data_IF_110992902275
#
_entry.id   IF_110992902275
#
_cell.length_a   1.000
_cell.length_b   1.000
_cell.length_c   1.000
_cell.angle_alpha   90.00
_cell.angle_beta   90.00
_cell.angle_gamma   90.00
#
_symmetry.space_group_name_H-M   'P 1'
#
loop_
_entity.id
_entity.type
_entity.pdbx_description
1 polymer ?
#
# COMPACT_ATOMS: atom_id res chain seq x y z
N UNK A 1 -4.42 19.76 -10.76
CA UNK A 1 -3.54 19.00 -11.23
C UNK A 1 -4.14 17.99 -10.09
N UNK A 2 -4.11 16.99 -9.99
CA UNK A 2 -5.15 15.51 -9.03
C UNK A 2 -3.62 15.01 -8.56
N UNK A 3 -3.07 14.80 -6.99
CA UNK A 3 -2.25 13.98 -6.89
C UNK A 3 -1.82 12.73 -7.50
N UNK A 4 -2.77 11.87 -8.25
CA UNK A 4 -3.14 10.71 -8.76
C UNK A 4 -2.08 10.65 -10.50
N UNK A 5 -2.36 11.91 -11.23
CA UNK A 5 -1.45 11.90 -12.34
C UNK A 5 0.39 11.90 -12.19
N UNK A 6 0.18 11.92 -10.80
CA UNK A 6 2.50 12.48 -10.44
C UNK A 6 3.00 10.98 -10.20
N UNK A 7 1.78 10.11 -9.86
CA UNK A 7 2.38 8.88 -9.75
C UNK A 7 2.16 7.35 -10.87
N UNK A 8 1.71 7.87 -11.79
CA UNK A 8 1.30 6.84 -12.57
C UNK A 8 2.03 5.94 -13.51
N UNK A 9 1.77 4.63 -13.42
CA UNK A 9 2.76 4.22 -13.84
C UNK A 9 2.53 3.93 -15.44
N UNK A 10 3.89 4.38 -16.47
CA UNK A 10 3.23 4.48 -18.20
C UNK A 10 2.53 3.48 -18.42
N UNK A 11 2.57 1.81 -18.38
CA UNK A 11 1.65 1.04 -19.07
C UNK A 11 0.21 1.05 -18.37
N UNK A 12 0.08 1.83 -16.97
CA UNK A 12 -1.42 2.11 -16.72
C UNK A 12 -1.87 3.37 -17.02
N UNK A 13 -1.19 4.03 -17.88
CA UNK A 13 -2.17 5.50 -18.48
C UNK A 13 -3.31 5.18 -18.95
N UNK A 14 -3.04 4.64 -20.16
CA UNK A 14 -4.90 4.38 -20.96
C UNK A 14 -6.43 4.03 -19.76
N UNK A 15 -6.15 2.95 -19.06
CA UNK A 15 -6.85 2.71 -17.43
C UNK A 15 -7.11 3.77 -17.07
N UNK A 16 -6.36 5.07 -16.92
CA UNK A 16 -6.28 6.37 -16.17
C UNK A 16 -7.25 7.29 -16.78
N UNK A 17 -7.12 7.10 -18.08
CA UNK A 17 -7.61 8.22 -19.09
C UNK A 17 -8.82 7.68 -18.98
N UNK A 18 -9.22 6.42 -19.07
CA UNK A 18 -10.69 6.14 -19.22
C UNK A 18 -11.38 5.90 -17.92
N UNK A 19 -10.45 6.23 -16.98
CA UNK A 19 -11.33 6.51 -15.43
C UNK A 19 -11.47 8.03 -15.38
N UNK A 20 -10.61 8.64 -15.82
CA UNK A 20 -10.83 9.96 -15.81
C UNK A 20 -12.32 10.71 -16.24
N UNK A 21 -12.45 9.86 -18.17
CA UNK A 21 -13.73 10.36 -18.60
C UNK A 21 -14.73 10.04 -18.17
N UNK A 22 -14.94 8.89 -17.01
CA UNK A 22 -16.16 8.25 -16.35
C UNK A 22 -16.58 9.42 -15.39
N UNK A 23 -15.29 9.81 -14.79
CA UNK A 23 -15.31 10.86 -13.86
C UNK A 23 -15.99 12.19 -14.21
N UNK A 24 -15.51 12.55 -15.29
CA UNK A 24 -15.92 13.34 -16.29
C UNK A 24 -17.48 13.35 -16.51
N UNK A 25 -18.00 12.20 -16.86
CA UNK A 25 -19.39 11.82 -17.42
C UNK A 25 -20.02 12.00 -16.54
N UNK A 26 -19.59 11.58 -14.98
CA UNK A 26 -20.90 11.89 -13.88
C UNK A 26 -20.64 13.00 -13.40
N UNK A 27 -19.72 13.79 -13.48
CA UNK A 27 -19.71 15.30 -13.31
C UNK A 27 -20.66 15.96 -14.12
N UNK A 28 -20.78 15.93 -15.38
CA UNK A 28 -21.48 16.32 -16.62
C UNK A 28 -23.10 15.77 -16.43
N UNK A 29 -23.33 14.98 -16.19
CA UNK A 29 -24.53 14.17 -15.65
C UNK A 29 -25.03 15.01 -14.54
N UNK A 30 -24.28 15.12 -13.45
CA UNK A 30 -24.91 16.08 -12.02
C UNK A 30 -25.19 17.03 -12.33
N UNK A 31 -24.44 18.10 -13.39
CA UNK A 31 -24.10 19.78 -13.73
C UNK A 31 -25.59 19.73 -14.91
N UNK A 32 -26.03 18.94 -15.67
CA UNK A 32 -26.67 18.91 -16.46
C UNK A 32 -28.02 18.55 -16.32
N UNK A 33 -28.44 17.81 -15.33
CA UNK A 33 -29.41 17.04 -14.83
C UNK A 33 -29.59 15.73 -15.61
N UNK A 34 -29.00 15.18 -16.56
CA UNK A 34 -29.10 14.58 -17.23
C UNK A 34 -29.05 13.35 -16.98
N UNK A 35 -29.45 11.96 -16.97
CA UNK A 35 -29.49 10.64 -16.90
C UNK A 35 -28.43 10.20 -17.54
N UNK A 36 -27.02 10.23 -17.40
CA UNK A 36 -26.19 9.44 -18.08
C UNK A 36 -25.80 8.29 -17.53
N UNK A 37 -26.65 7.71 -16.64
CA UNK A 37 -26.10 6.42 -16.09
C UNK A 37 -25.73 5.14 -16.90
N UNK A 38 -26.72 4.63 -17.79
CA UNK A 38 -26.11 3.94 -18.84
C UNK A 38 -25.00 3.82 -19.18
N UNK A 39 -24.59 4.99 -20.20
CA UNK A 39 -22.94 5.73 -20.75
C UNK A 39 -22.37 5.43 -19.53
N UNK A 40 -22.35 5.48 -18.41
CA UNK A 40 -21.56 5.92 -17.06
C UNK A 40 -21.17 4.14 -17.09
N UNK A 41 -21.88 3.62 -16.60
CA UNK A 41 -22.12 1.92 -16.53
C UNK A 41 -21.53 1.69 -17.53
N UNK A 42 -21.67 1.49 -18.78
CA UNK A 42 -20.46 1.27 -20.29
C UNK A 42 -19.43 1.16 -19.88
N UNK A 43 -18.88 2.52 -20.03
CA UNK A 43 -17.54 2.37 -19.65
C UNK A 43 -16.64 2.14 -18.43
N UNK A 44 -17.55 2.04 -16.94
CA UNK A 44 -17.21 1.45 -16.26
C UNK A 44 -16.58 -0.09 -16.60
N UNK A 45 -17.79 -0.84 -17.16
CA UNK A 45 -17.62 -2.15 -17.62
C UNK A 45 -16.41 -2.02 -18.86
N UNK A 46 -16.24 -1.68 -19.29
CA UNK A 46 -14.70 -1.38 -20.01
C UNK A 46 -13.81 -1.42 -19.66
N UNK A 47 -13.65 -0.10 -18.28
CA UNK A 47 -12.58 -0.02 -17.65
C UNK A 47 -12.24 -1.63 -17.04
N UNK A 48 -13.24 -1.94 -16.06
CA UNK A 48 -13.23 -3.01 -15.83
C UNK A 48 -12.51 -4.18 -16.71
N UNK A 49 -12.81 -4.87 -17.76
CA UNK A 49 -12.30 -5.36 -18.60
C UNK A 49 -10.93 -4.64 -19.51
N UNK A 50 -10.65 -3.62 -19.18
CA UNK A 50 -9.69 -4.13 -19.51
C UNK A 50 -8.53 -3.66 -18.74
N UNK A 51 -8.61 -3.50 -17.06
CA UNK A 51 -7.67 -3.48 -16.29
C UNK A 51 -7.80 -5.03 -15.67
N UNK A 52 -8.58 -5.82 -16.09
CA UNK A 52 -8.50 -6.90 -15.91
C UNK A 52 -7.61 -8.06 -16.85
N UNK A 53 -7.42 -7.66 -17.57
CA UNK A 53 -6.67 -7.87 -19.41
C UNK A 53 -5.37 -7.42 -18.79
N UNK A 54 -4.99 -6.07 -18.56
CA UNK A 54 -4.00 -5.31 -18.28
C UNK A 54 -2.71 -5.99 -17.04
N UNK A 55 -4.19 -6.37 -16.35
CA UNK A 55 -3.04 -7.20 -14.69
C UNK A 55 -3.31 -8.47 -14.74
N UNK A 56 -3.97 -9.11 -15.47
CA UNK A 56 -3.25 -10.75 -16.13
C UNK A 56 -2.02 -10.98 -16.69
N UNK A 57 -1.79 -10.00 -17.64
CA UNK A 57 -0.79 -9.86 -18.58
C UNK A 57 0.57 -9.12 -17.94
N UNK A 58 0.57 -8.88 -16.92
CA UNK A 58 2.10 -8.09 -16.66
C UNK A 58 2.96 -8.70 -16.87
N UNK A 59 4.32 -7.71 -17.42
CA UNK A 59 5.55 -8.16 -17.51
C UNK A 59 6.27 -8.27 -16.52
N UNK A 60 7.42 -9.30 -15.48
CA UNK A 60 7.71 -9.21 -14.65
C UNK A 60 8.56 -7.73 -14.19
N UNK A 61 8.93 -7.04 -15.07
CA UNK A 61 9.29 -5.77 -14.80
C UNK A 61 7.79 -4.59 -14.68
N UNK A 62 7.04 -4.92 -15.14
CA UNK A 62 5.99 -4.22 -14.84
C UNK A 62 5.33 -4.65 -13.04
N UNK A 63 5.66 -6.21 -13.16
CA UNK A 63 5.05 -6.40 -11.29
C UNK A 63 6.00 -6.07 -10.41
N UNK A 64 6.94 -5.61 -10.89
CA UNK A 64 8.30 -5.10 -10.04
C UNK A 64 7.58 -3.22 -9.70
N UNK A 65 7.02 -2.99 -10.98
CA UNK A 65 6.76 -1.94 -10.73
C UNK A 65 5.91 -1.43 -9.84
N UNK A 66 4.46 -2.48 -10.09
CA UNK A 66 3.62 -2.25 -8.97
C UNK A 66 4.14 -2.48 -7.62
N UNK A 67 4.86 -3.52 -7.46
CA UNK A 67 5.05 -3.98 -6.04
C UNK A 67 5.62 -2.72 -5.19
N UNK A 68 6.84 -2.12 -6.20
CA UNK A 68 7.17 -0.66 -5.60
C UNK A 68 6.58 0.45 -6.00
N UNK A 69 5.58 0.71 -6.08
CA UNK A 69 4.67 2.14 -6.27
C UNK A 69 4.99 2.42 -5.01
N UNK A 70 5.00 4.06 -5.30
CA UNK A 70 5.16 4.80 -3.91
C UNK A 70 3.98 5.12 -2.74
N UNK A 71 2.89 4.99 -3.49
CA UNK A 71 1.58 5.44 -2.95
C UNK A 71 0.73 3.45 -2.43
N UNK A 72 1.43 2.36 -3.07
CA UNK A 72 1.37 0.99 -2.29
C UNK A 72 1.39 1.37 -0.62
N UNK A 73 0.68 0.75 0.71
CA UNK A 73 0.65 0.83 1.39
C UNK A 73 2.21 0.08 2.23
N UNK A 74 2.41 0.72 3.13
CA UNK A 74 3.52 0.04 3.82
C UNK A 74 3.35 -0.41 5.18
N UNK A 75 3.92 -1.21 6.08
CA UNK A 75 3.61 -1.95 6.97
C UNK A 75 3.10 -0.84 8.28
N UNK A 76 3.12 0.45 8.41
CA UNK A 76 2.22 1.40 9.11
C UNK A 76 1.12 1.83 9.06
N UNK A 77 1.11 1.91 7.15
CA UNK A 77 -0.37 1.87 6.99
C UNK A 77 -0.98 0.82 7.39
N UNK A 78 -0.93 -0.63 7.54
CA UNK A 78 -1.59 -1.41 8.19
C UNK A 78 -1.90 -1.56 9.52
N UNK A 79 -0.93 -1.18 9.99
CA UNK A 79 -0.57 -0.99 11.31
C UNK A 79 -2.04 -0.03 12.05
N UNK A 80 -1.95 1.37 11.55
CA UNK A 80 -2.22 2.41 11.47
C UNK A 80 -4.34 1.77 11.19
N UNK A 81 -4.64 0.87 10.54
CA UNK A 81 -5.63 0.42 9.97
C UNK A 81 -6.56 -0.74 10.63
N UNK A 82 -5.64 -1.35 10.93
CA UNK A 82 -6.59 -2.80 11.33
C UNK A 82 -5.83 -2.58 12.94
N UNK A 83 -5.18 -2.75 13.42
CA UNK A 83 -4.54 -2.94 15.11
C UNK A 83 -4.59 -1.62 16.08
N UNK A 84 -5.57 -2.22 16.55
CA UNK A 84 -5.89 -1.51 18.15
C UNK A 84 -4.75 -1.73 19.12
N UNK A 85 -4.74 -0.76 19.69
CA UNK A 85 -3.94 -0.85 20.89
C UNK A 85 -2.09 -1.33 21.04
N UNK A 86 -1.58 -1.26 19.87
CA UNK A 86 -0.15 -1.42 19.18
C UNK A 86 0.93 -0.30 19.88
N UNK A 87 1.61 -1.73 20.80
CA UNK A 87 2.49 -1.09 21.49
C UNK A 87 4.01 -2.11 20.29
N UNK A 88 4.90 -0.68 19.96
CA UNK A 88 5.95 -1.24 19.44
C UNK A 88 7.43 -1.63 20.01
N UNK A 89 7.81 -2.60 20.49
CA UNK A 89 9.19 -3.45 21.18
C UNK A 89 9.99 -2.86 20.51
N UNK A 90 10.77 -2.52 20.86
CA UNK A 90 12.36 -2.14 20.38
C UNK A 90 13.35 -2.90 21.06
N UNK A 91 14.59 -2.99 20.38
CA UNK A 91 15.52 -3.37 20.95
C UNK A 91 16.21 -4.64 20.94
N UNK A 92 17.58 -5.62 20.58
CA UNK A 92 17.47 -6.64 20.69
C UNK A 92 18.19 -7.62 22.08
N UNK A 93 17.89 -6.53 23.09
CA UNK A 93 18.68 -7.09 24.44
C UNK A 93 19.81 -7.36 24.65
N UNK A 94 20.58 -7.03 23.47
CA UNK A 94 22.12 -7.31 23.45
C UNK A 94 22.39 -5.15 23.49
N UNK A 95 21.37 -4.22 23.03
CA UNK A 95 21.84 -2.49 23.29
C UNK A 95 21.75 -2.28 21.94
N UNK A 96 21.48 -2.93 20.71
CA UNK A 96 21.21 -2.95 19.30
C UNK A 96 19.52 -2.29 19.49
N UNK A 97 19.42 -1.50 18.00
CA UNK A 97 18.01 -1.86 17.67
C UNK A 97 17.94 -2.04 16.14
N UNK A 98 16.76 -2.36 16.11
CA UNK A 98 16.70 -2.32 13.86
C UNK A 98 15.64 -1.57 13.52
N UNK A 99 15.35 -0.61 12.63
CA UNK A 99 14.53 0.20 12.34
C UNK A 99 13.51 -0.55 11.02
N UNK A 100 14.51 -1.83 10.53
CA UNK A 100 13.94 -2.45 9.16
C UNK A 100 12.54 -3.31 9.76
N UNK A 101 12.89 -3.50 11.03
CA UNK A 101 11.74 -4.11 10.95
C UNK A 101 11.01 -3.94 12.62
N UNK A 102 9.60 -3.60 12.38
CA UNK A 102 8.78 -3.43 13.48
C UNK A 102 8.05 -3.87 14.27
N UNK A 103 7.84 -4.51 15.32
CA UNK A 103 6.69 -5.39 15.87
C UNK A 103 6.51 -5.18 17.53
N UNK A 104 5.44 -5.68 17.95
CA UNK A 104 4.63 -5.85 18.80
C UNK A 104 3.29 -6.13 19.06
N UNK A 105 2.71 -6.39 20.41
CA UNK A 105 1.47 -6.83 20.48
C UNK A 105 0.50 -5.64 20.06
N UNK A 106 -0.59 -5.98 19.61
CA UNK A 106 -2.03 -5.56 19.54
C UNK A 106 -2.89 -6.41 19.41
N UNK A 107 -4.36 -5.81 19.03
CA UNK A 107 -5.24 -6.11 19.03
C UNK A 107 -5.75 -6.30 17.21
N UNK A 108 -6.19 -6.98 16.87
CA UNK A 108 -6.88 -7.52 15.55
C UNK A 108 -8.50 -7.56 15.93
N UNK A 109 -9.48 -6.89 15.68
CA UNK A 109 -10.79 -7.52 15.83
C UNK A 109 -11.27 -7.88 17.35
N UNK A 110 -10.45 -7.52 17.90
CA UNK A 110 -10.76 -7.64 19.80
C UNK A 110 -10.44 -9.05 20.06
N UNK A 111 -9.02 -9.28 18.95
CA UNK A 111 -8.09 -11.06 19.32
C UNK A 111 -6.53 -10.28 19.49
N UNK A 112 -6.19 -10.64 20.57
CA UNK A 112 -4.70 -10.43 20.90
C UNK A 112 -3.48 -10.93 19.68
N UNK A 113 -2.84 -10.35 19.15
CA UNK A 113 -2.25 -10.86 18.07
C UNK A 113 -0.39 -10.20 18.45
N UNK A 114 0.47 -10.93 17.77
CA UNK A 114 1.94 -10.12 17.25
C UNK A 114 2.16 -9.69 16.10
N UNK A 115 1.92 -9.30 15.66
CA UNK A 115 2.17 -8.24 14.28
C UNK A 115 3.53 -7.65 14.40
N UNK A 116 3.88 -8.41 13.62
CA UNK A 116 5.42 -8.26 13.42
C UNK A 116 6.00 -7.80 11.41
N UNK A 117 6.51 -6.58 11.12
CA UNK A 117 6.57 -6.55 10.32
C UNK A 117 8.08 -5.69 9.22
N UNK A 118 8.37 -5.95 8.22
CA UNK A 118 9.54 -4.76 7.51
C UNK A 118 8.69 -3.60 7.62
N UNK A 119 9.83 -2.57 8.01
CA UNK A 119 9.62 -1.34 7.54
C UNK A 119 9.86 -0.47 6.62
N UNK A 120 9.85 -0.41 4.99
CA UNK A 120 10.89 0.64 4.46
C UNK A 120 9.74 2.08 4.49
N UNK A 121 10.88 2.98 4.92
CA UNK A 121 10.06 4.67 4.36
C UNK A 121 9.35 4.63 2.92
N UNK A 122 8.33 6.06 3.34
CA UNK A 122 8.04 6.53 2.02
C UNK A 122 8.45 7.65 1.37
N UNK A 123 9.82 8.48 2.17
CA UNK A 123 10.59 9.12 1.31
C UNK A 123 12.21 8.63 1.78
N UNK A 124 12.81 9.55 1.02
CA UNK A 124 14.36 8.43 0.80
C UNK A 124 15.29 9.14 1.81
N UNK A 125 14.96 10.10 3.06
CA UNK A 125 14.96 10.10 4.26
C UNK A 125 14.66 9.36 5.39
N UNK A 126 13.31 8.68 5.42
CA UNK A 126 13.09 7.24 5.91
C UNK A 126 13.53 5.94 5.68
N UNK A 127 13.73 5.88 4.43
CA UNK A 127 14.65 5.09 3.53
C UNK A 127 16.04 5.04 4.40
N UNK A 128 16.71 5.55 4.15
CA UNK A 128 17.86 5.64 4.88
C UNK A 128 18.09 5.50 6.54
N UNK A 129 16.79 5.93 7.28
CA UNK A 129 16.50 5.40 8.51
C UNK A 129 16.19 4.09 8.72
N UNK A 130 15.72 3.83 8.11
CA UNK A 130 15.05 1.80 7.73
C UNK A 130 15.67 1.39 6.86
N UNK A 131 17.44 1.69 6.94
CA UNK A 131 17.64 0.90 5.92
C UNK A 131 17.04 0.05 4.58
N UNK A 132 16.74 0.92 4.19
CA UNK A 132 15.44 0.86 2.65
C UNK A 132 14.70 -0.61 2.87
N UNK A 133 14.47 -1.06 4.27
CA UNK A 133 13.76 -2.01 4.70
C UNK A 133 14.38 -3.44 4.77
N UNK A 134 15.71 -2.95 4.76
CA UNK A 134 16.61 -4.18 4.87
C UNK A 134 17.14 -4.61 6.41
N UNK A 135 16.53 -5.54 6.74
CA UNK A 135 16.83 -6.02 8.12
C UNK A 135 18.26 -6.72 8.80
N UNK A 136 19.07 -6.18 9.39
CA UNK A 136 20.01 -6.37 10.02
C UNK A 136 20.12 -7.84 11.20
N UNK A 137 20.81 -8.45 11.53
CA UNK A 137 20.80 -9.36 12.92
C UNK A 137 20.16 -9.07 14.04
N UNK A 138 20.31 -8.01 14.44
CA UNK A 138 19.69 -7.48 15.60
C UNK A 138 17.97 -7.44 15.03
N UNK A 139 17.28 -7.37 14.43
CA UNK A 139 16.10 -7.39 13.72
C UNK A 139 15.66 -8.31 14.01
N UNK A 140 16.62 -9.63 13.43
CA UNK A 140 16.37 -11.11 13.26
C UNK A 140 15.85 -11.62 14.79
N UNK A 141 17.22 -10.76 15.75
CA UNK A 141 16.84 -11.25 17.04
C UNK A 141 15.77 -10.66 17.70
N UNK A 142 15.09 -9.49 17.62
CA UNK A 142 14.06 -9.15 18.23
C UNK A 142 12.55 -9.71 17.37
N UNK A 143 12.72 -10.13 16.34
CA UNK A 143 11.42 -10.59 15.98
C UNK A 143 11.76 -12.38 16.49
N UNK A 144 12.90 -12.68 16.75
CA UNK A 144 13.03 -14.43 17.52
C UNK A 144 11.88 -14.11 18.85
N UNK A 145 12.74 -13.10 19.83
CA UNK A 145 12.28 -13.14 21.26
C UNK A 145 10.90 -12.50 21.60
N UNK A 146 10.34 -11.26 20.67
CA UNK A 146 8.87 -11.23 21.05
C UNK A 146 7.96 -11.96 20.51
N UNK A 147 7.97 -13.11 19.36
CA UNK A 147 7.14 -14.19 19.37
C UNK A 147 7.08 -15.49 20.24
N UNK A 148 8.38 -15.33 20.75
CA UNK A 148 8.68 -16.36 21.99
C UNK A 148 8.02 -16.25 23.22
N UNK A 149 8.15 -15.19 23.40
CA UNK A 149 7.89 -14.45 25.09
C UNK A 149 6.47 -14.74 24.95
N UNK A 150 5.65 -15.55 24.21
CA UNK A 150 3.75 -15.03 24.73
C UNK A 150 3.92 -16.52 25.26
#
# INVERSE_FOLDING_TARGET
MSRIKMNMLQFEKNLYELRDKIEELKKQGEKSGQNMTTEVKHFEKLADEYAEELYSNLTPAQKIQIARHSERPNFQDYVDRIADNFIEFHGDRVGTDDRAIVGGPCEIDGIPVMLIGTYKGKTTKENLVHNFGMPQPQGYRTVSYTHLSL
#
